data_IF_771533282661
#
_entry.id   IF_771533282661
#
_cell.length_a   1.000
_cell.length_b   1.000
_cell.length_c   1.000
_cell.angle_alpha   90.00
_cell.angle_beta   90.00
_cell.angle_gamma   90.00
#
_symmetry.space_group_name_H-M   'P 1'
#
loop_
_entity.id
_entity.type
_entity.pdbx_description
1 polymer ?
#
# COMPACT_ATOMS: atom_id res chain seq x y z
N UNK A 1 -0.40 -10.42 5.21
CA UNK A 1 0.36 -9.90 4.93
C UNK A 1 1.00 -8.41 5.54
N UNK A 2 1.99 -7.88 5.83
CA UNK A 2 1.85 -6.70 6.73
C UNK A 2 3.38 -6.07 5.86
N UNK A 3 3.66 -5.56 5.10
CA UNK A 3 5.14 -5.31 5.16
C UNK A 3 5.17 -3.53 5.23
N UNK A 4 5.94 -2.94 6.31
CA UNK A 4 5.52 -1.82 6.77
C UNK A 4 7.44 -1.53 6.08
N UNK A 5 7.58 -0.15 5.53
CA UNK A 5 8.54 0.53 4.78
C UNK A 5 8.60 1.88 5.74
N UNK A 6 10.07 2.27 5.88
CA UNK A 6 10.14 4.17 6.51
C UNK A 6 10.93 3.97 5.56
N UNK A 7 10.55 5.69 4.90
CA UNK A 7 11.33 5.64 3.29
C UNK A 7 10.91 7.34 3.39
N UNK A 8 12.29 8.02 3.51
CA UNK A 8 12.31 9.04 2.98
C UNK A 8 12.30 9.34 1.36
N UNK A 9 11.33 9.64 0.56
CA UNK A 9 11.89 9.61 -1.06
C UNK A 9 12.20 11.01 -1.46
N UNK A 10 13.64 11.08 -0.79
CA UNK A 10 14.29 12.15 -1.39
C UNK A 10 15.59 12.28 -1.62
N UNK A 11 16.26 12.46 -2.51
CA UNK A 11 17.41 12.24 -3.24
C UNK A 11 17.67 12.18 -4.34
N UNK A 12 16.84 11.42 -5.10
CA UNK A 12 16.49 11.49 -6.87
C UNK A 12 16.95 12.79 -7.53
N UNK A 13 18.28 13.37 -7.69
CA UNK A 13 17.61 14.45 -9.17
C UNK A 13 17.54 14.19 -10.17
N UNK A 14 16.02 13.18 -10.18
CA UNK A 14 15.03 12.63 -11.20
C UNK A 14 13.74 13.46 -11.37
N UNK A 15 13.48 13.71 -12.55
CA UNK A 15 12.15 14.07 -12.59
C UNK A 15 11.11 13.44 -12.53
N UNK A 16 10.09 14.21 -12.18
CA UNK A 16 8.61 13.51 -10.96
C UNK A 16 8.33 12.27 -12.47
N UNK A 17 7.39 11.14 -12.37
CA UNK A 17 6.97 10.95 -10.92
C UNK A 17 8.15 10.63 -9.88
N UNK A 18 8.21 10.26 -8.48
CA UNK A 18 8.54 10.18 -7.80
C UNK A 18 8.46 8.43 -7.40
N UNK A 19 9.06 7.06 -7.56
CA UNK A 19 8.54 5.97 -7.17
C UNK A 19 9.28 5.04 -6.16
N UNK A 20 8.24 3.95 -5.61
CA UNK A 20 8.36 3.35 -4.42
C UNK A 20 7.74 2.07 -4.93
N UNK A 21 9.21 1.05 -5.43
CA UNK A 21 8.83 -0.29 -6.13
C UNK A 21 9.30 -1.41 -5.17
N UNK A 22 7.74 -1.98 -4.86
CA UNK A 22 7.71 -3.44 -3.67
C UNK A 22 7.75 -4.94 -4.46
N UNK A 23 8.49 -5.32 -4.53
CA UNK A 23 8.47 -6.59 -4.51
C UNK A 23 8.45 -7.95 -3.87
N UNK A 24 7.82 -9.04 -3.82
CA UNK A 24 7.45 -9.82 -3.32
C UNK A 24 8.04 -11.14 -3.78
N UNK A 25 8.72 -12.17 -3.50
CA UNK A 25 9.45 -13.55 -3.84
C UNK A 25 8.06 -14.33 -4.61
N UNK A 26 6.60 -13.99 -4.35
CA UNK A 26 5.91 -14.62 -4.44
C UNK A 26 4.33 -13.66 -4.66
N UNK A 27 3.08 -14.55 -5.47
CA UNK A 27 1.91 -13.76 -5.78
C UNK A 27 1.70 -13.40 -4.84
N UNK A 28 1.32 -12.37 -4.06
CA UNK A 28 0.68 -12.08 -2.77
C UNK A 28 -1.00 -11.28 -3.56
N UNK A 29 -1.83 -11.52 -2.48
CA UNK A 29 -2.51 -11.11 -2.54
C UNK A 29 -2.69 -9.57 -1.71
N UNK A 30 -3.28 -8.08 -1.77
CA UNK A 30 -3.15 -7.12 -1.94
C UNK A 30 -4.77 -6.59 -1.23
N UNK A 31 -5.01 -6.09 -0.15
CA UNK A 31 -6.43 -5.45 0.19
C UNK A 31 -6.02 -3.85 -0.15
N UNK A 32 -4.99 -3.62 0.70
CA UNK A 32 -4.83 -2.11 1.64
C UNK A 32 -3.50 -1.47 1.31
N UNK A 33 -3.14 -0.06 1.26
CA UNK A 33 -2.14 0.40 1.35
C UNK A 33 -2.20 1.77 1.87
N UNK A 34 -1.54 1.64 3.11
CA UNK A 34 -1.79 3.00 3.52
C UNK A 34 -0.88 4.33 4.41
N UNK A 35 -0.37 5.11 3.80
CA UNK A 35 0.78 6.20 3.74
C UNK A 35 0.72 6.80 5.51
N UNK A 36 1.91 7.51 5.70
CA UNK A 36 1.91 8.29 6.61
C UNK A 36 2.76 9.62 5.79
N UNK A 37 1.64 10.54 5.79
CA UNK A 37 1.67 11.98 5.28
C UNK A 37 1.06 13.00 6.04
N UNK A 38 2.09 14.41 6.32
CA UNK A 38 1.73 15.06 7.57
C UNK A 38 2.17 17.04 6.17
N UNK A 39 1.22 17.07 5.87
CA UNK A 39 0.60 18.73 5.24
C UNK A 39 1.38 19.75 5.80
N UNK A 40 1.24 19.73 7.35
CA UNK A 40 1.40 20.55 8.30
C UNK A 40 2.94 20.51 8.39
N UNK A 41 3.80 19.95 8.77
CA UNK A 41 5.03 19.15 8.50
C UNK A 41 6.29 19.42 7.23
N UNK A 42 5.64 18.72 6.45
CA UNK A 42 6.09 18.76 4.91
C UNK A 42 5.94 20.11 3.61
N UNK A 43 4.82 20.08 4.02
CA UNK A 43 4.08 21.51 3.53
C UNK A 43 4.40 20.73 1.51
N UNK A 44 5.55 21.74 0.88
CA UNK A 44 5.88 21.33 -0.34
C UNK A 44 5.99 20.29 -0.79
N UNK A 45 6.57 18.93 0.73
CA UNK A 45 7.20 17.94 0.07
C UNK A 45 6.11 17.04 0.21
N UNK A 46 4.86 17.49 0.62
CA UNK A 46 3.47 16.41 0.62
C UNK A 46 3.22 16.19 -0.50
N UNK A 47 2.94 14.72 -1.01
CA UNK A 47 2.45 14.48 -2.33
C UNK A 47 0.57 14.90 -1.89
N UNK A 48 0.44 15.50 -3.47
CA UNK A 48 -0.83 16.02 -3.86
C UNK A 48 -1.40 15.31 -4.17
N UNK A 49 -0.85 13.96 -5.69
CA UNK A 49 -1.39 13.02 -6.40
C UNK A 49 -0.65 12.06 -6.25
N UNK A 50 -1.19 10.74 -5.66
CA UNK A 50 -0.32 9.30 -6.11
C UNK A 50 -1.24 8.62 -6.97
N UNK A 51 -0.46 7.39 -7.30
CA UNK A 51 -0.62 6.80 -8.41
C UNK A 51 0.09 5.35 -7.57
N UNK A 52 -1.75 4.36 -7.72
CA UNK A 52 -0.82 2.87 -7.25
C UNK A 52 -0.89 2.22 -8.17
N UNK A 53 0.11 1.36 -8.45
CA UNK A 53 -0.09 0.73 -9.70
C UNK A 53 0.75 -1.01 -9.35
N UNK A 54 0.42 -2.31 -10.03
CA UNK A 54 0.79 -3.42 -9.94
C UNK A 54 0.85 -4.22 -11.26
N UNK A 55 1.94 -5.06 -11.18
CA UNK A 55 2.18 -6.11 -12.06
C UNK A 55 2.86 -7.24 -11.76
N UNK A 56 3.32 -8.36 -12.75
CA UNK A 56 4.32 -8.85 -12.69
C UNK A 56 5.72 -9.21 -12.64
N UNK A 57 5.86 -7.76 -13.32
CA UNK A 57 7.43 -6.66 -13.05
C UNK A 57 7.40 -5.14 -13.34
N UNK A 58 8.70 -4.42 -13.91
CA UNK A 58 8.37 -3.90 -14.40
C UNK A 58 7.77 -2.98 -15.58
N UNK A 59 7.63 -3.91 -16.41
CA UNK A 59 7.14 -3.91 -18.17
C UNK A 59 6.12 -3.23 -17.78
N UNK A 60 5.40 -4.59 -16.70
CA UNK A 60 3.69 -4.81 -16.96
C UNK A 60 2.68 -4.27 -15.78
N UNK A 61 3.48 -3.34 -15.25
CA UNK A 61 2.51 -2.60 -14.32
C UNK A 61 1.72 -1.81 -14.78
N UNK A 62 0.12 -1.88 -14.17
CA UNK A 62 -0.83 -0.78 -14.66
C UNK A 62 -1.40 -0.54 -13.61
N UNK A 63 -1.80 0.83 -13.65
CA UNK A 63 -2.24 1.82 -12.57
C UNK A 63 -4.00 1.23 -12.21
N UNK A 64 -3.57 0.69 -11.36
CA UNK A 64 -5.48 0.49 -10.23
C UNK A 64 -6.08 1.48 -9.52
N UNK A 65 -5.27 2.76 -8.99
CA UNK A 65 -5.82 3.75 -8.47
C UNK A 65 -5.11 4.47 -8.41
N UNK A 66 -5.59 6.10 -8.63
CA UNK A 66 -5.02 7.34 -8.51
C UNK A 66 -5.77 7.86 -7.40
N UNK A 67 -5.17 8.90 -7.01
CA UNK A 67 -5.62 9.41 -5.35
C UNK A 67 -4.55 10.73 -5.46
N UNK A 68 -6.50 11.81 -5.18
CA UNK A 68 -5.62 13.24 -4.89
C UNK A 68 -5.86 13.29 -3.59
N UNK A 69 -5.15 13.83 -3.13
CA UNK A 69 -4.54 13.85 -1.49
C UNK A 69 -5.29 15.56 -0.85
N UNK A 70 -5.61 16.24 -0.63
CA UNK A 70 -5.68 17.48 -0.09
C UNK A 70 -5.17 17.77 1.55
N UNK A 71 -4.43 18.26 1.61
CA UNK A 71 -3.63 18.64 2.55
C UNK A 71 -3.67 17.29 3.51
N UNK A 72 -3.22 16.12 3.21
CA UNK A 72 -3.40 15.31 4.39
C UNK A 72 -2.91 15.44 5.32
N UNK A 73 -3.38 14.62 6.43
CA UNK A 73 -2.14 14.71 8.02
C UNK A 73 -3.09 13.52 8.67
N UNK A 74 -1.68 12.97 9.18
CA UNK A 74 -1.39 11.20 9.42
C UNK A 74 -1.29 10.14 8.48
N UNK A 75 -2.71 9.39 8.42
CA UNK A 75 -2.81 8.59 8.18
C UNK A 75 -3.85 8.17 6.92
N UNK A 76 -3.42 7.91 5.50
CA UNK A 76 -3.94 7.88 4.63
C UNK A 76 -4.19 6.95 3.79
N UNK A 77 -5.25 5.93 3.90
CA UNK A 77 -5.85 4.88 3.48
C UNK A 77 -6.28 4.35 2.13
N UNK A 78 -5.94 3.86 1.70
CA UNK A 78 -6.35 3.61 -0.16
C UNK A 78 -6.15 2.13 -0.63
N UNK A 79 -8.22 2.15 -0.39
CA UNK A 79 -8.32 0.87 -1.15
C UNK A 79 -7.96 0.09 -2.38
N UNK A 80 -7.83 -1.10 -2.17
CA UNK A 80 -7.01 -1.36 -3.79
C UNK A 80 -8.37 -2.12 -4.39
N UNK A 81 -9.21 -2.16 -3.53
CA UNK A 81 -10.19 -3.33 -4.08
C UNK A 81 -11.06 -2.52 -5.57
N UNK A 82 -11.15 -3.11 -6.58
CA UNK A 82 -11.71 -2.62 -7.59
C UNK A 82 -13.38 -2.08 -7.26
N UNK A 83 -14.45 -1.94 -8.12
CA UNK A 83 -15.72 -1.34 -8.16
C UNK A 83 -16.72 -2.48 -8.36
N UNK A 84 -16.01 -3.83 -8.65
CA UNK A 84 -16.97 -4.66 -8.56
C UNK A 84 -16.14 -5.39 -6.79
N UNK A 85 -17.60 -5.89 -6.32
CA UNK A 85 -17.65 -6.72 -4.53
C UNK A 85 -16.27 -7.87 -4.82
N UNK A 86 -16.34 -8.35 -6.41
CA UNK A 86 -15.87 -9.65 -6.39
C UNK A 86 -14.38 -9.55 -6.64
N UNK A 87 -13.86 -8.33 -6.51
CA UNK A 87 -12.30 -7.61 -6.98
C UNK A 87 -11.54 -6.97 -5.74
N UNK A 88 -11.92 -7.76 -4.63
CA UNK A 88 -11.57 -7.32 -3.29
C UNK A 88 -10.14 -7.17 -2.98
N UNK A 89 -9.65 -8.14 -3.76
CA UNK A 89 -8.24 -7.90 -3.79
C UNK A 89 -7.19 -7.84 -4.95
N UNK A 90 -6.20 -7.19 -5.07
CA UNK A 90 -5.18 -7.28 -6.32
C UNK A 90 -4.21 -8.18 -6.01
N UNK A 91 -3.86 -9.71 -7.07
CA UNK A 91 -3.02 -10.25 -7.18
C UNK A 91 -1.50 -9.41 -7.54
N UNK A 92 -0.59 -9.48 -7.15
CA UNK A 92 0.40 -9.38 -7.79
C UNK A 92 2.02 -9.73 -7.50
N UNK A 93 3.13 -9.95 -8.31
CA UNK A 93 4.10 -10.01 -7.89
C UNK A 93 4.93 -8.37 -7.28
N UNK A 94 4.35 -7.50 -7.66
CA UNK A 94 4.83 -6.24 -8.14
C UNK A 94 4.02 -4.91 -8.18
N UNK A 95 3.91 -4.30 -6.53
CA UNK A 95 3.30 -2.87 -6.33
C UNK A 95 4.13 -1.78 -6.36
N UNK A 96 4.10 -0.90 -7.37
CA UNK A 96 4.58 0.17 -6.95
C UNK A 96 3.44 1.69 -7.00
N UNK A 97 4.15 2.28 -5.71
CA UNK A 97 3.29 3.76 -5.82
C UNK A 97 4.33 4.62 -6.26
N UNK A 98 3.38 5.51 -7.38
CA UNK A 98 3.88 7.06 -7.80
C UNK A 98 3.45 7.54 -7.01
N UNK A 99 4.48 8.60 -6.90
CA UNK A 99 4.09 10.49 -6.49
C UNK A 99 4.13 11.27 -7.78
N UNK A 100 2.88 11.31 -8.42
CA UNK A 100 2.76 12.40 -9.69
C UNK A 100 2.65 13.23 -9.31
N UNK A 101 2.39 13.82 -8.55
CA UNK A 101 2.51 15.41 -8.07
C UNK A 101 2.84 15.59 -6.55
N UNK A 102 3.58 16.88 -6.28
CA UNK A 102 3.09 17.49 -4.67
C UNK A 102 2.66 18.40 -4.57
N UNK A 103 2.48 18.95 -3.63
CA UNK A 103 1.47 20.31 -3.23
C UNK A 103 2.43 21.26 -3.40
N UNK A 104 1.90 22.45 -3.86
CA UNK A 104 2.79 23.79 -3.72
C UNK A 104 3.87 23.54 -5.20
N UNK A 105 3.78 22.91 -6.18
CA UNK A 105 4.32 22.62 -7.26
C UNK A 105 6.31 21.85 -6.68
N UNK A 106 6.04 21.60 -5.22
CA UNK A 106 7.20 20.97 -4.63
C UNK A 106 7.87 19.71 -5.59
N UNK A 107 8.83 19.59 -5.58
CA UNK A 107 10.03 18.99 -6.48
C UNK A 107 10.48 17.52 -6.22
N UNK A 108 10.54 17.42 -4.49
CA UNK A 108 10.54 16.20 -3.54
C UNK A 108 9.47 15.90 -2.94
N UNK A 109 9.35 14.57 -2.57
CA UNK A 109 8.74 14.37 -1.66
C UNK A 109 8.62 13.53 -0.23
N UNK A 110 8.00 14.03 0.90
CA UNK A 110 8.26 12.98 1.99
C UNK A 110 6.69 12.24 1.92
N UNK A 111 6.82 10.74 2.32
CA UNK A 111 6.11 10.08 2.57
C UNK A 111 7.15 8.73 4.06
N UNK A 112 6.51 9.48 5.26
CA UNK A 112 6.94 9.27 6.68
C UNK A 112 7.00 7.52 6.39
N UNK A 113 5.59 6.94 6.16
CA UNK A 113 5.86 5.78 6.39
C UNK A 113 4.59 4.55 5.45
N UNK A 114 5.14 3.86 4.60
CA UNK A 114 4.28 2.87 3.96
C UNK A 114 3.70 1.79 4.71
N UNK A 115 2.44 1.42 4.65
CA UNK A 115 2.16 0.08 5.35
C UNK A 115 1.23 -0.30 4.02
N UNK A 116 1.41 -2.02 3.41
CA UNK A 116 0.53 -2.69 2.76
C UNK A 116 0.29 -3.71 3.16
N UNK A 117 -0.85 -4.15 3.15
CA UNK A 117 -2.44 -5.15 3.72
C UNK A 117 -2.81 -5.87 2.83
N UNK A 118 -2.07 -7.27 2.97
CA UNK A 118 -3.13 -8.36 2.14
C UNK A 118 -4.20 -8.97 3.34
N UNK A 119 -5.35 -10.08 2.36
CA UNK A 119 -5.79 -11.13 3.79
C UNK A 119 -5.50 -11.20 4.63
N UNK A 120 -6.37 -11.15 6.32
CA UNK A 120 -5.95 -11.93 7.01
C UNK A 120 -5.84 -13.56 6.80
N UNK A 121 -4.68 -13.97 6.76
CA UNK A 121 -4.48 -15.44 6.78
C UNK A 121 -5.14 -16.08 7.27
N UNK A 122 -5.99 -17.09 7.33
CA UNK A 122 -6.55 -18.11 7.77
C UNK A 122 -5.86 -18.87 8.87
N UNK A 123 -5.57 -19.05 9.76
CA UNK A 123 -4.38 -19.65 10.49
C UNK A 123 -4.96 -20.96 10.34
N UNK A 124 -6.14 -21.33 10.09
CA UNK A 124 -6.68 -22.63 9.68
C UNK A 124 -7.15 -22.91 8.01
N UNK A 125 -5.95 -23.27 7.28
CA UNK A 125 -6.48 -23.45 5.72
C UNK A 125 -7.47 -24.34 5.64
N UNK A 126 -7.86 -25.64 5.60
CA UNK A 126 -8.48 -26.72 6.32
C UNK A 126 -9.80 -26.48 6.80
N UNK A 127 -9.88 -25.09 7.24
CA UNK A 127 -11.45 -25.01 7.92
C UNK A 127 -12.08 -23.86 7.64
N UNK A 128 -13.33 -24.07 7.37
CA UNK A 128 -14.35 -22.59 6.46
C UNK A 128 -14.57 -21.40 7.59
N UNK A 129 -14.74 -22.27 8.98
CA UNK A 129 -15.06 -21.72 10.15
C UNK A 129 -13.64 -20.90 10.89
N UNK A 130 -13.61 -19.56 11.16
CA UNK A 130 -12.80 -18.69 12.02
C UNK A 130 -13.11 -19.21 13.64
N UNK A 131 -12.67 -20.04 14.84
CA UNK A 131 -13.12 -19.95 15.51
C UNK A 131 -12.99 -18.32 16.33
N UNK A 132 -13.92 -17.86 17.18
CA UNK A 132 -14.00 -16.46 17.55
C UNK A 132 -14.11 -16.90 19.38
N UNK A 133 -14.19 -18.15 19.54
CA UNK A 133 -14.07 -18.09 21.18
C UNK A 133 -12.57 -18.41 21.74
N UNK A 134 -12.30 -17.86 22.80
CA UNK A 134 -10.56 -17.99 23.60
C UNK A 134 -9.92 -19.27 23.54
N UNK A 135 -11.32 -20.21 23.49
CA UNK A 135 -11.59 -21.67 24.24
C UNK A 135 -11.07 -22.81 22.75
N UNK A 136 -11.74 -22.12 21.72
CA UNK A 136 -11.86 -22.79 19.91
C UNK A 136 -10.26 -22.65 19.92
N UNK A 137 -9.87 -21.64 19.93
CA UNK A 137 -8.50 -20.92 19.50
C UNK A 137 -7.51 -21.39 20.02
N UNK A 138 -7.20 -22.09 21.54
CA UNK A 138 -6.47 -22.53 22.13
C UNK A 138 -6.49 -23.92 21.91
N UNK A 139 -7.34 -24.98 20.93
CA UNK A 139 -7.23 -26.02 20.16
C UNK A 139 -6.41 -26.22 19.32
N UNK A 140 -6.01 -25.01 18.45
CA UNK A 140 -6.33 -24.74 17.13
C UNK A 140 -4.73 -25.32 16.70
N UNK A 141 -3.80 -24.74 17.59
CA UNK A 141 -2.40 -25.15 16.98
C UNK A 141 -1.88 -26.22 18.03
N UNK A 142 -1.32 -27.56 17.71
CA UNK A 142 -0.87 -27.98 18.62
C UNK A 142 1.13 -27.28 18.15
N UNK A 143 1.81 -27.37 19.37
CA UNK A 143 3.15 -26.37 19.58
C UNK A 143 4.00 -27.79 19.76
#
# INVERSE_FOLDING_TARGET
MVTTLYLEIGRSDGAQPHVVNIQFQKKVKLQLVVLYVDFKLDESYTPSKISIRAGDGFHNLKEIKAVELVKPTGWVYVSLSGSDPRETFVNTFMLQIAVLSNHLNGRDTHVRQIKVYGPRRNPFPRQPLQFTSTEFISYSTVR
#
